data_IF_297201669611
#
_entry.id   IF_297201669611
#
_cell.length_a   1.000
_cell.length_b   1.000
_cell.length_c   1.000
_cell.angle_alpha   90.00
_cell.angle_beta   90.00
_cell.angle_gamma   90.00
#
_symmetry.space_group_name_H-M   'P 1'
#
loop_
_entity.id
_entity.type
_entity.pdbx_description
1 polymer ?
#
# COMPACT_ATOMS: atom_id res chain seq x y z
N UNK A 1 -5.76 0.16 -3.05
CA UNK A 1 -5.13 0.61 -2.47
C UNK A 1 -3.98 1.98 -3.87
N UNK A 2 -3.57 3.34 -2.99
CA UNK A 2 -3.04 4.11 -3.30
C UNK A 2 -1.70 4.57 -2.93
N UNK A 3 -0.73 4.61 -4.01
CA UNK A 3 0.62 4.75 -3.44
C UNK A 3 0.86 6.13 -3.76
N UNK A 4 1.55 7.22 -3.19
CA UNK A 4 1.75 8.60 -3.39
C UNK A 4 3.41 8.67 -3.29
N UNK A 5 4.08 9.34 -4.07
CA UNK A 5 5.67 9.91 -3.97
C UNK A 5 5.15 11.34 -3.40
N UNK A 6 5.78 11.64 -2.34
CA UNK A 6 5.75 13.35 -1.58
C UNK A 6 6.75 13.49 -1.46
N UNK A 7 8.11 12.89 -1.85
CA UNK A 7 9.18 13.36 -1.74
C UNK A 7 9.46 13.68 -3.00
N UNK A 8 11.09 14.59 -3.35
CA UNK A 8 11.34 15.17 -4.20
C UNK A 8 12.09 14.38 -5.63
N UNK A 9 12.65 13.32 -5.19
CA UNK A 9 13.53 12.04 -5.56
C UNK A 9 12.41 11.03 -6.52
N UNK A 10 12.99 10.59 -7.36
CA UNK A 10 12.00 9.24 -8.21
C UNK A 10 12.54 8.22 -7.32
N UNK A 11 11.39 7.07 -7.40
CA UNK A 11 12.04 6.01 -6.24
C UNK A 11 11.49 4.53 -6.74
N UNK A 12 12.33 3.67 -6.92
CA UNK A 12 11.63 2.17 -7.37
C UNK A 12 11.29 1.28 -5.62
N UNK A 13 10.13 1.09 -6.11
CA UNK A 13 9.46 0.86 -5.07
C UNK A 13 8.53 -0.92 -5.53
N UNK A 14 8.92 -1.70 -4.52
CA UNK A 14 8.27 -2.93 -4.45
C UNK A 14 6.93 -3.21 -3.67
N UNK A 15 5.83 -3.56 -3.67
CA UNK A 15 4.63 -3.27 -3.27
C UNK A 15 4.66 -5.13 -3.23
N UNK A 16 4.15 -5.59 -2.03
CA UNK A 16 4.07 -6.95 -1.90
C UNK A 16 2.59 -7.01 -0.89
N UNK A 17 1.30 -7.83 -1.29
CA UNK A 17 0.11 -7.99 -0.75
C UNK A 17 -0.06 -9.59 -0.26
N UNK A 18 -0.19 -9.62 0.92
CA UNK A 18 0.03 -10.82 0.98
C UNK A 18 -1.44 -11.19 1.97
N UNK A 19 -2.43 -12.35 1.90
CA UNK A 19 -3.25 -12.49 2.51
C UNK A 19 -2.75 -13.66 3.93
N UNK A 20 -4.24 -13.48 4.80
CA UNK A 20 -3.87 -14.17 6.36
C UNK A 20 -2.85 -15.53 6.32
N UNK A 21 -3.16 -16.14 5.34
CA UNK A 21 -2.27 -17.54 5.47
C UNK A 21 -0.98 -17.16 4.75
N UNK A 22 -0.56 -16.38 4.68
CA UNK A 22 0.68 -15.67 3.80
C UNK A 22 0.57 -16.21 2.01
N UNK A 23 -0.19 -15.74 1.49
CA UNK A 23 -0.36 -16.17 0.24
C UNK A 23 0.19 -14.86 -0.29
N UNK A 24 1.30 -14.84 -1.16
CA UNK A 24 1.45 -13.24 -2.32
C UNK A 24 0.25 -13.49 -3.09
N UNK A 25 -0.86 -12.18 -2.80
CA UNK A 25 -2.01 -12.20 -3.92
C UNK A 25 -1.70 -10.96 -4.71
N UNK A 26 -0.36 -10.04 -4.33
CA UNK A 26 -0.24 -9.18 -5.21
C UNK A 26 1.05 -9.13 -5.13
N UNK A 27 1.99 -9.02 -5.96
CA UNK A 27 3.40 -8.29 -6.55
C UNK A 27 3.71 -7.41 -7.22
N UNK A 28 4.00 -6.22 -7.16
CA UNK A 28 4.53 -5.30 -8.05
C UNK A 28 5.57 -4.76 -7.76
N UNK A 29 6.76 -4.27 -8.53
CA UNK A 29 7.77 -3.27 -9.09
C UNK A 29 8.04 -2.46 -10.00
N UNK A 30 7.75 -0.86 -9.44
CA UNK A 30 7.51 0.59 -10.44
C UNK A 30 8.62 1.48 -9.41
N UNK A 31 9.19 2.04 -10.78
CA UNK A 31 9.45 3.48 -10.13
C UNK A 31 8.26 4.70 -10.32
N UNK A 32 8.20 5.49 -9.61
CA UNK A 32 7.25 6.51 -9.02
C UNK A 32 8.11 7.68 -8.65
N UNK A 33 8.03 8.59 -9.90
CA UNK A 33 8.06 10.20 -9.87
C UNK A 33 7.42 11.18 -8.84
N UNK A 34 8.29 11.72 -8.50
CA UNK A 34 8.09 13.33 -7.33
C UNK A 34 6.34 13.26 -7.90
N UNK A 35 5.46 13.46 -6.43
CA UNK A 35 4.21 13.86 -7.04
C UNK A 35 3.05 12.86 -7.79
N UNK A 36 4.03 11.34 -8.57
CA UNK A 36 3.13 10.54 -9.19
C UNK A 36 2.47 9.71 -7.35
N UNK A 37 0.88 9.57 -8.18
CA UNK A 37 -0.22 8.75 -8.01
C UNK A 37 0.08 7.05 -8.67
N UNK A 38 -0.21 6.33 -8.03
CA UNK A 38 -0.20 4.75 -8.55
C UNK A 38 -1.39 4.14 -7.70
N UNK A 39 -2.19 3.84 -8.46
CA UNK A 39 -3.15 2.38 -7.85
C UNK A 39 -2.68 1.54 -7.93
N UNK A 40 -2.11 0.82 -6.71
CA UNK A 40 -1.49 -0.27 -7.03
C UNK A 40 -2.67 -1.79 -6.97
N UNK A 41 -3.45 -2.11 -6.52
CA UNK A 41 -4.01 -2.96 -6.83
C UNK A 41 -5.23 -2.85 -5.96
N UNK A 42 -6.71 -3.33 -6.16
CA UNK A 42 -7.83 -3.41 -5.42
C UNK A 42 -8.44 -5.09 -5.79
N UNK A 43 -8.43 -5.57 -3.80
CA UNK A 43 -8.81 -6.48 -3.45
C UNK A 43 -10.57 -6.42 -3.10
N UNK A 44 -11.28 -7.30 -3.13
CA UNK A 44 -12.59 -7.60 -3.41
C UNK A 44 -13.09 -8.28 -2.28
N UNK A 45 -12.29 -9.78 -2.11
CA UNK A 45 -12.10 -10.31 -1.34
C UNK A 45 -12.39 -10.40 0.14
N UNK A 46 -13.17 -10.83 0.95
CA UNK A 46 -13.15 -10.93 2.43
C UNK A 46 -12.05 -11.02 2.72
N UNK A 47 -10.89 -10.85 3.94
CA UNK A 47 -9.57 -11.56 4.52
C UNK A 47 -9.31 -10.22 5.30
N UNK A 48 -7.87 -10.93 5.58
CA UNK A 48 -7.04 -9.63 6.35
C UNK A 48 -5.62 -9.55 5.67
N UNK A 49 -5.35 -8.93 5.10
CA UNK A 49 -3.59 -8.55 4.26
C UNK A 49 -2.73 -7.85 5.10
N UNK A 50 -2.24 -8.30 4.47
CA UNK A 50 -0.37 -7.78 5.00
C UNK A 50 -0.27 -6.59 3.79
N UNK A 51 0.01 -5.57 3.88
CA UNK A 51 1.02 -4.34 2.78
C UNK A 51 2.14 -4.44 3.21
N UNK A 52 3.27 -4.82 2.41
CA UNK A 52 4.44 -4.71 2.48
C UNK A 52 5.04 -3.55 1.27
N UNK A 53 5.88 -2.47 1.62
CA UNK A 53 6.18 -1.69 0.77
C UNK A 53 7.68 -1.06 0.96
N UNK A 54 8.78 -1.34 0.25
CA UNK A 54 9.99 -1.14 0.07
C UNK A 54 10.61 -0.76 -0.94
N UNK A 55 11.09 0.26 -0.66
CA UNK A 55 11.92 1.45 -1.20
C UNK A 55 13.23 0.86 -1.97
N UNK A 56 13.64 1.08 -2.74
CA UNK A 56 15.14 0.46 -2.85
C UNK A 56 16.15 1.38 -2.32
N UNK A 57 15.79 2.66 -2.22
CA UNK A 57 16.68 3.53 -1.33
C UNK A 57 16.64 3.21 0.22
N UNK A 58 16.18 2.05 0.96
CA UNK A 58 16.19 1.46 2.34
C UNK A 58 15.06 1.99 3.00
N UNK A 59 14.77 1.32 3.95
CA UNK A 59 13.44 2.16 4.27
C UNK A 59 12.12 1.74 5.04
N UNK A 60 12.09 0.41 4.04
CA UNK A 60 10.33 -0.10 3.82
C UNK A 60 9.14 -0.15 5.30
N UNK A 61 8.08 -0.17 4.93
CA UNK A 61 7.02 0.36 6.05
C UNK A 61 6.15 -1.51 5.47
N UNK A 62 5.79 -1.83 6.74
CA UNK A 62 4.67 -2.79 6.36
C UNK A 62 3.23 -2.64 7.26
N UNK A 63 2.18 -2.61 6.69
CA UNK A 63 1.16 -2.35 7.42
C UNK A 63 0.22 -3.80 7.29
N UNK A 64 -0.92 -4.10 7.86
CA UNK A 64 -2.01 -5.02 8.10
C UNK A 64 -3.01 -3.93 7.64
N UNK A 65 -4.01 -4.63 6.94
CA UNK A 65 -5.38 -4.24 6.71
C UNK A 65 -6.27 -4.99 5.99
N UNK A 66 -7.86 -5.20 6.99
CA UNK A 66 -8.67 -6.01 6.85
C UNK A 66 -9.92 -5.48 5.96
N UNK A 67 -10.27 -6.22 4.95
CA UNK A 67 -11.25 -6.56 3.87
C UNK A 67 -12.42 -7.30 4.53
N UNK A 68 -13.26 -6.76 4.28
CA UNK A 68 -14.37 -5.64 4.45
C UNK A 68 -14.32 -5.56 5.68
N UNK A 69 -13.70 -4.76 7.15
CA UNK A 69 -13.64 -4.49 8.09
C UNK A 69 -14.85 -4.78 8.72
N UNK A 70 -15.82 -4.21 8.07
CA UNK A 70 -17.33 -4.41 8.34
C UNK A 70 -18.74 -5.09 7.43
N UNK A 71 -19.51 -5.57 8.04
CA UNK A 71 -20.42 -6.13 7.20
C UNK A 71 -21.11 -5.50 6.60
N UNK A 72 -21.38 -5.35 5.56
CA UNK A 72 -22.15 -4.45 4.45
C UNK A 72 -21.72 -3.82 3.09
N UNK A 73 -22.10 -2.71 3.12
CA UNK A 73 -21.60 -1.81 2.01
C UNK A 73 -20.45 -1.17 1.99
N UNK A 74 -19.46 -1.34 2.87
CA UNK A 74 -18.47 -0.76 3.65
C UNK A 74 -17.17 -0.81 2.97
N UNK A 75 -17.48 0.75 1.93
CA UNK A 75 -15.35 0.48 1.29
C UNK A 75 -14.26 1.26 2.05
N UNK A 76 -13.35 0.10 2.38
CA UNK A 76 -11.84 0.63 2.92
C UNK A 76 -10.80 0.89 1.53
N UNK A 77 -9.83 2.37 2.53
CA UNK A 77 -9.11 2.68 1.90
C UNK A 77 -7.76 2.65 2.60
N UNK A 78 -6.11 2.11 1.51
CA UNK A 78 -5.07 2.06 1.90
C UNK A 78 -4.56 2.93 1.23
N UNK A 79 -3.78 4.26 1.41
CA UNK A 79 -2.75 5.33 1.15
C UNK A 79 -1.39 5.04 1.58
N UNK A 80 -0.76 4.39 1.13
CA UNK A 80 0.70 4.77 1.18
C UNK A 80 1.38 6.16 0.55
N UNK A 81 2.15 6.92 1.60
CA UNK A 81 2.82 7.54 1.12
C UNK A 81 4.46 7.23 1.34
N UNK A 82 5.47 8.07 0.32
CA UNK A 82 6.99 7.82 0.45
C UNK A 82 6.91 9.42 0.74
N UNK A 83 7.71 9.39 2.17
CA UNK A 83 7.79 10.96 2.80
C UNK A 83 9.37 11.45 2.59
N UNK A 84 9.79 12.92 2.41
CA UNK A 84 11.16 13.18 2.36
C UNK A 84 12.40 12.29 3.14
N UNK A 85 13.22 12.01 2.51
CA UNK A 85 14.42 10.81 2.93
C UNK A 85 13.89 9.61 2.85
N UNK A 86 12.70 9.06 1.73
CA UNK A 86 12.24 7.91 1.62
C UNK A 86 11.30 7.07 2.58
N UNK A 87 10.71 7.44 3.73
CA UNK A 87 10.08 7.00 5.22
C UNK A 87 9.11 6.80 4.70
N UNK A 88 7.96 5.84 4.72
CA UNK A 88 6.88 5.07 4.35
C UNK A 88 5.70 5.11 5.47
N UNK A 89 4.82 5.96 4.95
CA UNK A 89 3.69 6.09 5.92
C UNK A 89 2.73 5.37 5.11
N UNK A 90 1.73 4.37 5.96
CA UNK A 90 1.15 3.92 5.69
C UNK A 90 -0.38 4.12 6.08
N UNK A 91 -1.30 4.45 6.30
CA UNK A 91 -2.92 4.62 6.57
C UNK A 91 -4.10 3.99 5.78
N UNK A 92 -4.72 3.39 7.08
CA UNK A 92 -5.91 2.84 6.48
C UNK A 92 -7.19 3.67 7.21
N UNK A 93 -8.26 3.73 6.23
CA UNK A 93 -9.11 4.82 6.15
C UNK A 93 -10.59 3.72 6.11
N UNK A 94 -12.04 4.22 6.26
CA UNK A 94 -13.16 3.35 6.66
C UNK A 94 -14.29 4.59 6.13
N UNK A 95 -15.14 4.34 4.93
CA UNK A 95 -16.03 5.52 4.55
C UNK A 95 -17.44 4.48 4.87
N UNK A 96 -18.34 5.45 5.93
CA UNK A 96 -19.53 4.70 5.96
C UNK A 96 -20.42 4.78 4.62
#
# INVERSE_FOLDING_TARGET
MILKNEDDSSHQVTVVVEASDGTTVHEETRSVSPGERWNVTTQTERGEYAVRVVPASGGGAETTYRLPLADGDRESFTTVRIRATGDVDVRSYWQD
#
